data_IF_684971393773
#
_entry.id   IF_684971393773
#
_cell.length_a   1.000
_cell.length_b   1.000
_cell.length_c   1.000
_cell.angle_alpha   90.00
_cell.angle_beta   90.00
_cell.angle_gamma   90.00
#
_symmetry.space_group_name_H-M   'P 1'
#
loop_
_entity.id
_entity.type
_entity.pdbx_description
1 polymer ?
#
# COMPACT_ATOMS: atom_id res chain seq x y z
N UNK A 1 15.25 -0.95 -1.55
CA UNK A 1 14.63 -0.92 -2.39
C UNK A 1 14.25 -1.75 -2.60
N UNK A 2 13.05 -2.20 -2.95
CA UNK A 2 12.33 -4.40 -2.76
C UNK A 2 11.09 -4.07 -4.05
N UNK A 3 10.85 -5.01 -5.02
CA UNK A 3 9.87 -4.99 -6.21
C UNK A 3 9.20 -5.93 -5.52
N UNK A 4 8.21 -6.12 -5.59
CA UNK A 4 7.05 -7.65 -5.63
C UNK A 4 5.90 -7.48 -6.05
N UNK A 5 5.13 -8.70 -5.91
CA UNK A 5 3.83 -8.49 -7.48
C UNK A 5 2.73 -9.06 -5.49
N UNK A 6 1.57 -8.14 -5.63
CA UNK A 6 0.61 -8.78 -5.17
C UNK A 6 -0.68 -9.12 -5.94
N UNK A 7 -1.87 -9.47 -5.17
CA UNK A 7 -2.79 -9.69 -5.99
C UNK A 7 -3.92 -8.83 -5.31
N UNK A 8 -4.11 -7.81 -5.85
CA UNK A 8 -6.19 -7.12 -6.05
C UNK A 8 -6.39 -7.15 -6.90
N UNK A 9 -7.46 -7.28 -6.58
CA UNK A 9 -8.94 -6.75 -7.36
C UNK A 9 -8.72 -7.60 -8.87
N UNK A 10 -8.31 -9.27 -8.29
CA UNK A 10 -7.84 -10.93 -9.48
C UNK A 10 -7.10 -9.72 -10.01
N UNK A 11 -6.50 -8.77 -10.02
CA UNK A 11 -5.32 -8.67 -10.96
C UNK A 11 -4.37 -8.79 -10.14
N UNK A 12 -2.70 -9.36 -10.88
CA UNK A 12 -1.50 -8.96 -9.99
C UNK A 12 -1.08 -7.64 -10.45
N UNK A 13 -0.22 -7.17 -9.34
CA UNK A 13 -0.27 -5.49 -9.46
C UNK A 13 1.52 -5.37 -8.69
N UNK A 14 2.23 -4.52 -9.87
CA UNK A 14 3.57 -4.43 -9.20
C UNK A 14 3.36 -3.69 -8.28
N UNK A 15 4.02 -3.90 -6.78
CA UNK A 15 4.86 -3.02 -6.12
C UNK A 15 6.02 -2.55 -6.00
N UNK A 16 6.68 -1.06 -5.63
CA UNK A 16 7.99 -1.14 -4.98
C UNK A 16 7.99 -0.36 -3.52
N UNK A 17 8.37 -1.74 -2.87
CA UNK A 17 9.06 -0.78 -1.52
C UNK A 17 10.16 0.31 -1.83
N UNK A 18 9.57 1.62 -1.49
CA UNK A 18 9.98 3.00 -1.73
C UNK A 18 11.00 3.34 -0.47
N UNK A 19 10.43 3.07 0.77
CA UNK A 19 11.11 3.10 2.58
C UNK A 19 9.93 2.06 2.98
N UNK A 20 10.51 2.23 4.41
CA UNK A 20 9.46 1.38 5.18
C UNK A 20 8.40 1.36 5.49
N UNK A 21 7.58 2.57 5.50
CA UNK A 21 6.30 3.49 5.42
C UNK A 21 6.11 3.57 3.85
N UNK A 22 5.91 3.65 3.19
CA UNK A 22 5.84 4.33 2.01
C UNK A 22 6.12 2.42 0.77
N UNK A 23 4.99 2.77 -0.14
CA UNK A 23 4.99 1.73 -1.21
C UNK A 23 4.30 2.39 -2.25
N UNK A 24 4.42 2.31 -3.47
CA UNK A 24 4.21 2.47 -5.06
C UNK A 24 3.89 1.63 -5.52
N UNK A 25 2.74 1.85 -6.08
CA UNK A 25 1.88 0.29 -6.57
C UNK A 25 1.56 0.88 -7.92
N UNK A 26 1.30 0.13 -8.92
CA UNK A 26 1.54 0.28 -10.41
C UNK A 26 0.15 -0.53 -11.00
N UNK A 27 -0.71 0.16 -10.81
CA UNK A 27 -2.54 -0.06 -11.39
C UNK A 27 -2.97 -0.15 -12.53
N UNK A 28 -3.45 -1.25 -12.74
CA UNK A 28 -4.29 -1.12 -14.62
C UNK A 28 -4.50 0.92 -14.88
N UNK A 29 -3.66 1.63 -15.63
CA UNK A 29 -3.91 2.82 -16.32
C UNK A 29 -3.53 3.91 -15.02
N UNK A 30 -3.29 3.83 -13.53
CA UNK A 30 -2.63 4.45 -12.86
C UNK A 30 -1.22 4.18 -11.61
N UNK A 31 -0.71 5.13 -11.82
CA UNK A 31 0.41 5.25 -10.00
C UNK A 31 -0.14 5.76 -9.05
N UNK A 32 -0.37 4.71 -7.97
CA UNK A 32 -0.81 5.06 -6.88
C UNK A 32 0.42 4.81 -5.78
N UNK A 33 0.24 5.86 -5.30
CA UNK A 33 1.17 5.55 -3.62
C UNK A 33 0.94 6.13 -2.37
N UNK A 34 1.09 5.02 -1.63
CA UNK A 34 0.22 4.51 -0.43
C UNK A 34 1.47 4.47 0.79
N UNK A 35 1.30 5.92 1.72
CA UNK A 35 2.38 6.27 3.29
C UNK A 35 1.75 5.88 4.38
N UNK A 36 2.34 5.24 5.04
CA UNK A 36 1.82 4.67 6.32
C UNK A 36 1.71 6.32 7.42
N UNK A 37 0.68 6.18 7.67
CA UNK A 37 0.86 7.43 8.96
C UNK A 37 0.13 6.91 10.14
N UNK A 38 0.41 7.51 11.12
CA UNK A 38 -0.15 7.25 12.43
C UNK A 38 -1.33 8.16 12.99
N UNK A 39 -2.44 7.63 13.21
CA UNK A 39 -3.75 8.84 13.51
C UNK A 39 -3.65 8.89 15.14
N UNK A 40 -4.09 10.35 15.40
CA UNK A 40 -4.04 10.66 16.95
C UNK A 40 -4.17 9.28 17.79
N UNK A 41 -4.97 8.80 17.47
CA UNK A 41 -5.56 7.50 18.59
C UNK A 41 -4.22 6.65 18.70
N UNK A 42 -2.91 6.66 17.70
CA UNK A 42 -2.17 5.86 17.33
C UNK A 42 -2.19 4.75 16.48
N UNK A 43 -2.66 4.72 15.87
CA UNK A 43 -3.69 3.14 14.79
C UNK A 43 -2.66 3.80 13.43
N UNK A 44 -2.04 2.40 12.86
CA UNK A 44 -1.12 3.16 11.61
C UNK A 44 -2.34 2.76 10.44
N UNK A 45 -2.31 3.72 9.44
CA UNK A 45 -3.17 3.69 8.18
C UNK A 45 -2.54 4.17 7.11
N UNK A 46 -2.77 3.31 6.60
CA UNK A 46 -2.05 3.55 4.46
C UNK A 46 -2.77 4.54 4.17
N UNK A 47 -2.20 6.01 3.49
CA UNK A 47 -3.09 6.39 2.98
C UNK A 47 -2.37 7.55 1.14
N UNK A 48 -3.08 7.37 0.61
CA UNK A 48 -2.97 8.07 -0.71
C UNK A 48 -2.08 9.10 -0.26
N UNK A 49 -0.52 9.06 -1.33
CA UNK A 49 -0.20 10.48 -1.37
C UNK A 49 -1.02 11.12 -1.52
N UNK A 50 -0.88 12.71 -0.83
CA UNK A 50 -2.03 13.94 -1.12
C UNK A 50 -3.47 13.78 -0.66
N UNK A 51 -3.65 12.37 0.05
CA UNK A 51 -4.99 12.70 0.37
C UNK A 51 -4.29 12.70 1.80
N UNK A 52 -5.82 13.61 2.52
CA UNK A 52 -6.16 13.79 4.14
C UNK A 52 -6.25 12.72 4.81
N UNK A 53 -7.21 11.66 4.34
CA UNK A 53 -7.72 10.72 4.93
C UNK A 53 -7.24 9.29 4.29
N UNK A 54 -7.56 8.31 4.79
CA UNK A 54 -7.91 6.83 4.28
C UNK A 54 -8.75 6.44 3.76
N UNK A 55 -8.67 6.19 2.20
CA UNK A 55 -9.58 5.63 1.06
C UNK A 55 -9.59 4.46 1.39
N UNK A 56 -10.98 3.65 0.91
CA UNK A 56 -10.73 1.96 0.64
C UNK A 56 -10.02 1.58 -0.17
N UNK A 57 -9.93 2.07 -1.10
CA UNK A 57 -8.82 1.67 -2.66
C UNK A 57 -7.03 1.87 -1.40
N UNK A 58 -6.79 2.76 -0.30
CA UNK A 58 -5.33 2.96 0.20
C UNK A 58 -5.21 2.09 1.44
N UNK A 59 -6.43 1.74 2.32
CA UNK A 59 -7.04 0.59 3.01
C UNK A 59 -6.47 -0.54 2.43
N UNK A 60 -7.26 -0.70 1.48
CA UNK A 60 -7.12 -2.44 0.83
C UNK A 60 -6.04 -2.81 0.18
N UNK A 61 -5.16 -1.43 -0.32
CA UNK A 61 -3.34 -1.94 -0.88
C UNK A 61 -3.07 -2.29 0.02
N UNK A 62 -2.93 -1.29 1.39
CA UNK A 62 -1.78 -1.93 2.65
C UNK A 62 -1.75 -3.06 3.00
N UNK A 63 -3.58 -3.47 3.24
CA UNK A 63 -4.00 -4.81 3.44
C UNK A 63 -3.36 -5.73 2.92
N UNK A 64 -3.55 -5.59 1.56
CA UNK A 64 -2.65 -6.38 0.73
C UNK A 64 -1.23 -6.63 0.72
N UNK A 65 -0.50 -5.39 0.66
CA UNK A 65 0.69 -5.51 1.12
C UNK A 65 1.29 -6.01 2.07
N UNK A 66 0.58 -5.75 3.33
CA UNK A 66 1.15 -6.29 4.61
C UNK A 66 0.69 -7.91 4.66
N UNK A 67 -0.14 -8.12 4.12
CA UNK A 67 -0.77 -10.04 4.37
C UNK A 67 0.79 -10.46 2.89
N UNK A 68 0.89 -9.92 2.51
CA UNK A 68 2.07 -10.53 0.95
C UNK A 68 3.85 -10.35 2.18
N UNK A 69 4.06 -9.56 2.87
CA UNK A 69 5.05 -9.23 3.46
C UNK A 69 4.92 -10.52 5.07
N UNK A 70 3.86 -10.67 5.27
CA UNK A 70 3.54 -11.59 6.95
C UNK A 70 3.90 -13.02 5.72
N UNK A 71 3.71 -13.15 4.59
CA UNK A 71 3.72 -14.51 4.20
C UNK A 71 4.96 -14.88 3.77
N UNK A 72 5.93 -13.67 3.32
CA UNK A 72 7.53 -14.11 3.00
C UNK A 72 8.37 -13.83 4.09
N UNK A 73 7.99 -13.70 5.79
CA UNK A 73 8.58 -13.39 6.16
C UNK A 73 8.85 -15.13 7.07
#
# INVERSE_FOLDING_TARGET
>A
MDIFHIDYNNTTVKVEHASKDRFVIHLPGKRTEIILKQDNEGANHWFEDGSDNETPESHQLGVAIETYLAKKS
#
